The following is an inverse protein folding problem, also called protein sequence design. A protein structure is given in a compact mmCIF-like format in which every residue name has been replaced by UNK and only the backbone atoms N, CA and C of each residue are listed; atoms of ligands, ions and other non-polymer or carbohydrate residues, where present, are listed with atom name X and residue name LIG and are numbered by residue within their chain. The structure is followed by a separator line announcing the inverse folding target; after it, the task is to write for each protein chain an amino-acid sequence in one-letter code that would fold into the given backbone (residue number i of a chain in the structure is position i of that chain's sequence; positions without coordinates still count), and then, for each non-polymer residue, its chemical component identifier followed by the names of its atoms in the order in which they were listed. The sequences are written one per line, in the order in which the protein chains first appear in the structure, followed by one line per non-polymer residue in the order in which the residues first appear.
data_IF_992117492306
#
_entry.id   IF_992117492306
#
_cell.length_a   1.000
_cell.length_b   1.000
_cell.length_c   1.000
_cell.angle_alpha   90.00
_cell.angle_beta   90.00
_cell.angle_gamma   90.00
#
_symmetry.space_group_name_H-M   'P 1'
#
loop_
_entity.id
_entity.type
_entity.pdbx_description
1 polymer ?
#
# COMPACT_ATOMS: atom_id res chain seq x y z
N UNK A 1 -2.34 -3.11 -35.70
CA UNK A 1 -2.11 -4.20 -34.67
C UNK A 1 -1.79 -3.91 -33.44
N UNK A 2 -1.85 -4.01 -32.16
CA UNK A 2 -1.64 -3.53 -31.03
C UNK A 2 -0.22 -4.65 -30.34
N UNK A 3 1.06 -4.41 -30.34
CA UNK A 3 2.17 -5.44 -30.38
C UNK A 3 1.86 -6.08 -28.88
N UNK A 4 1.10 -7.08 -28.34
CA UNK A 4 1.34 -7.56 -27.34
C UNK A 4 2.24 -7.42 -26.19
N UNK A 5 3.38 -7.58 -26.99
CA UNK A 5 4.38 -7.19 -26.06
C UNK A 5 4.64 -6.37 -25.34
N UNK A 6 4.44 -5.26 -25.69
CA UNK A 6 4.39 -3.52 -24.92
C UNK A 6 2.92 -3.54 -24.11
N UNK A 7 1.84 -4.33 -23.87
CA UNK A 7 0.75 -3.98 -23.96
C UNK A 7 0.75 -4.89 -22.20
N UNK A 8 1.00 -5.55 -22.20
CA UNK A 8 1.37 -6.46 -20.51
C UNK A 8 2.03 -5.60 -19.88
N UNK A 9 3.65 -5.13 -19.80
CA UNK A 9 4.12 -4.42 -18.79
C UNK A 9 2.94 -3.21 -18.94
N UNK A 10 2.36 -2.38 -19.80
CA UNK A 10 1.66 -0.92 -19.49
C UNK A 10 0.48 -1.17 -18.83
N UNK A 11 -0.02 -2.10 -19.38
CA UNK A 11 -1.01 -2.39 -18.26
C UNK A 11 -1.22 -2.79 -16.79
N UNK A 12 -0.21 -3.69 -16.60
CA UNK A 12 0.52 -3.99 -15.39
C UNK A 12 0.85 -3.14 -14.43
N UNK A 13 1.23 -1.33 -14.76
CA UNK A 13 1.96 -1.10 -13.96
C UNK A 13 1.00 0.61 -13.53
N UNK A 14 0.07 0.39 -15.04
CA UNK A 14 -0.91 1.56 -14.74
C UNK A 14 -2.01 1.14 -13.60
N UNK A 15 -2.22 -0.36 -13.23
CA UNK A 15 -3.20 -0.92 -12.91
C UNK A 15 -2.87 -0.60 -11.31
N UNK A 16 -1.20 -0.92 -11.41
CA UNK A 16 -0.38 -1.19 -9.84
C UNK A 16 -0.20 0.01 -9.30
N UNK A 17 0.33 1.02 -10.32
CA UNK A 17 0.12 2.51 -10.16
C UNK A 17 -1.16 2.86 -9.35
N UNK A 18 -2.61 2.78 -10.19
CA UNK A 18 -3.81 3.11 -9.19
C UNK A 18 -3.65 2.61 -7.97
N UNK A 19 -3.72 1.27 -8.00
CA UNK A 19 -3.73 0.35 -6.59
C UNK A 19 -3.07 0.82 -5.62
N UNK A 20 -1.91 1.34 -5.75
CA UNK A 20 -0.87 1.64 -5.01
C UNK A 20 -1.01 3.20 -4.47
N UNK A 21 -1.69 4.30 -5.40
CA UNK A 21 -2.03 5.72 -4.89
C UNK A 21 -3.42 5.45 -4.29
N UNK A 22 -4.29 4.54 -4.58
CA UNK A 22 -5.75 4.68 -3.46
C UNK A 22 -5.55 4.32 -2.36
N UNK A 23 -4.37 3.13 -1.92
CA UNK A 23 -3.87 2.40 -0.56
C UNK A 23 -3.15 3.57 -0.37
N UNK A 24 -2.03 4.30 -0.65
CA UNK A 24 -1.34 5.78 -0.32
C UNK A 24 -2.31 6.31 0.26
N UNK A 25 -3.53 7.35 -0.04
CA UNK A 25 -4.46 7.88 -0.14
C UNK A 25 -5.70 7.37 0.71
N UNK A 26 -5.91 6.03 1.23
CA UNK A 26 -6.99 5.83 1.81
C UNK A 26 -7.22 6.44 3.11
N UNK A 27 -8.15 6.61 3.21
CA UNK A 27 -8.35 7.67 4.90
C UNK A 27 -7.98 8.91 4.61
N UNK A 28 -8.21 9.45 3.44
CA UNK A 28 -8.19 11.24 3.55
C UNK A 28 -9.35 11.92 3.74
N UNK A 29 -10.17 11.25 3.19
CA UNK A 29 -11.51 11.94 3.53
C UNK A 29 -12.75 10.54 4.20
N UNK A 30 -13.43 11.42 5.08
CA UNK A 30 -14.68 9.94 6.10
C UNK A 30 -14.74 9.07 5.11
N UNK A 31 -15.01 9.37 3.88
CA UNK A 31 -15.52 8.65 2.82
C UNK A 31 -14.92 8.20 1.90
N UNK A 32 -13.90 8.11 1.78
CA UNK A 32 -12.77 7.61 0.88
C UNK A 32 -12.35 6.51 1.27
N UNK A 33 -12.74 5.14 1.08
CA UNK A 33 -11.83 4.13 1.19
C UNK A 33 -11.78 3.78 2.63
N UNK A 34 -12.87 3.81 3.69
CA UNK A 34 -12.42 3.81 4.92
C UNK A 34 -12.44 2.42 5.18
N UNK A 35 -12.54 1.37 4.77
CA UNK A 35 -12.64 -0.03 4.99
C UNK A 35 -11.26 -0.48 4.64
N UNK A 36 -10.26 0.62 3.99
CA UNK A 36 -9.14 -0.04 3.37
C UNK A 36 -7.59 0.73 4.23
N UNK A 37 -7.99 0.38 5.45
CA UNK A 37 -7.37 0.62 6.51
C UNK A 37 -5.60 -0.20 6.76
N UNK A 38 -4.60 -0.35 7.37
CA UNK A 38 -3.67 -1.22 7.65
C UNK A 38 -4.47 -1.60 8.85
N UNK A 39 -4.72 -1.33 9.80
CA UNK A 39 -5.09 -1.69 11.10
C UNK A 39 -6.30 -1.14 11.64
N UNK A 40 -7.65 -1.62 12.68
CA UNK A 40 -8.32 -0.63 12.98
C UNK A 40 -8.03 -1.07 14.79
N UNK A 41 -8.00 -0.05 15.27
CA UNK A 41 -8.08 -0.15 16.58
C UNK A 41 -9.18 -0.05 17.46
N UNK A 42 -10.03 -0.85 18.57
CA UNK A 42 -11.18 -0.78 19.37
C UNK A 42 -10.65 -0.18 20.64
N UNK A 43 -11.23 0.61 21.38
CA UNK A 43 -10.96 1.19 22.29
C UNK A 43 -12.12 1.46 23.37
N UNK A 44 -12.82 1.16 24.71
CA UNK A 44 -13.88 1.13 25.42
C UNK A 44 -14.02 2.89 25.48
N UNK A 45 -15.30 2.95 24.98
CA UNK A 45 -16.31 3.89 25.05
C UNK A 45 -16.01 4.98 26.44
N UNK A 46 -15.57 5.88 26.09
CA UNK A 46 -15.60 7.19 26.73
C UNK A 46 -16.64 7.46 27.87
N UNK A 47 -17.44 7.16 28.61
CA UNK A 47 -18.43 7.51 29.67
C UNK A 47 -18.21 9.13 30.15
N UNK A 48 -16.98 9.57 29.90
CA UNK A 48 -17.03 10.74 30.70
C UNK A 48 -16.32 12.28 29.93
N UNK A 49 -16.11 11.78 28.45
CA UNK A 49 -16.11 13.03 27.64
C UNK A 49 -14.87 13.72 27.52
N UNK A 50 -13.65 12.87 27.61
CA UNK A 50 -12.54 13.00 27.57
C UNK A 50 -12.04 13.63 26.18
N UNK A 51 -12.76 12.99 25.11
CA UNK A 51 -12.52 13.29 23.79
C UNK A 51 -11.72 11.97 23.14
N UNK A 52 -12.13 11.00 23.89
CA UNK A 52 -11.29 9.18 23.46
C UNK A 52 -12.68 9.10 22.16
N UNK A 53 -11.88 7.91 21.02
CA UNK A 53 -12.86 8.01 20.05
C UNK A 53 -13.50 6.37 20.38
N UNK A 54 -13.75 5.58 19.94
CA UNK A 54 -14.49 4.33 19.95
C UNK A 54 -13.93 3.66 19.24
N UNK A 55 -13.32 4.29 17.91
CA UNK A 55 -12.24 3.15 17.28
C UNK A 55 -11.34 4.13 16.36
N UNK A 56 -10.76 3.74 15.90
CA UNK A 56 -9.13 4.52 15.24
C UNK A 56 -8.81 3.59 13.88
N UNK A 57 -9.07 3.65 12.86
CA UNK A 57 -8.68 3.02 11.35
C UNK A 57 -7.04 4.23 11.39
N UNK A 58 -6.05 2.99 10.79
CA UNK A 58 -4.71 3.37 10.62
C UNK A 58 -4.67 3.33 9.16
N UNK A 59 -4.09 4.33 8.61
CA UNK A 59 -4.07 4.12 7.12
C UNK A 59 -2.31 4.32 7.15
N UNK A 60 -1.94 4.25 5.54
CA UNK A 60 -0.36 4.54 5.57
C UNK A 60 -0.01 5.82 5.73
N UNK A 61 -0.85 6.68 5.18
CA UNK A 61 -0.35 8.26 5.66
C UNK A 61 -1.36 8.80 6.96
N UNK A 62 -2.22 8.30 6.81
CA UNK A 62 -3.41 9.02 7.67
C UNK A 62 -3.81 7.74 8.92
N UNK A 63 -4.94 8.45 10.07
CA UNK A 63 -5.33 7.81 10.68
C UNK A 63 -7.13 8.42 10.45
N UNK A 64 -8.18 7.86 11.08
CA UNK A 64 -9.34 8.57 11.44
C UNK A 64 -10.09 7.55 12.30
N UNK A 65 -10.64 9.03 13.13
CA UNK A 65 -11.41 8.71 14.26
C UNK A 65 -12.82 8.50 14.20
N UNK A 66 -13.73 7.81 15.32
CA UNK A 66 -14.87 8.02 15.15
C UNK A 66 -15.46 7.03 16.08
N UNK A 67 -16.68 7.25 16.23
CA UNK A 67 -18.21 6.61 17.17
C UNK A 67 -18.33 5.49 16.88
N UNK A 68 -19.02 4.30 17.57
CA UNK A 68 -19.43 3.09 16.81
C UNK A 68 -21.26 3.73 17.39
N UNK A 69 -21.69 3.94 16.17
CA UNK A 69 -23.64 4.34 16.17
C UNK A 69 -23.84 2.22 16.14
N UNK A 70 -24.91 2.08 17.27
CA UNK A 70 -25.82 1.21 17.46
C UNK A 70 -27.24 1.38 16.52
N UNK A 71 -27.38 0.50 15.28
CA UNK A 71 -28.48 0.79 14.88
C UNK A 71 -28.49 -0.52 14.36
N UNK A 72 -29.56 -0.44 15.42
CA UNK A 72 -30.62 -1.67 15.62
C UNK A 72 -29.61 -3.10 16.06
N UNK A 73 -30.01 -3.80 17.15
CA UNK A 73 -29.74 -4.93 17.80
C UNK A 73 -29.36 -6.12 16.68
N UNK A 74 -30.23 -5.82 15.14
CA UNK A 74 -30.25 -6.89 14.00
C UNK A 74 -29.31 -6.07 12.86
N UNK A 75 -29.07 -4.75 12.99
CA UNK A 75 -27.98 -4.87 11.70
C UNK A 75 -26.82 -4.12 12.45
N UNK A 76 -25.63 -4.46 11.87
CA UNK A 76 -24.33 -4.72 12.68
C UNK A 76 -23.65 -3.17 12.90
N UNK A 77 -23.20 -3.19 13.68
CA UNK A 77 -22.38 -1.87 14.22
C UNK A 77 -21.69 -1.18 13.25
N UNK A 78 -22.73 0.44 12.81
CA UNK A 78 -22.37 1.23 12.10
C UNK A 78 -21.43 2.35 12.57
N UNK A 79 -20.27 2.23 11.67
CA UNK A 79 -19.16 2.88 12.01
C UNK A 79 -19.27 4.38 11.68
N UNK A 80 -19.37 5.32 12.45
CA UNK A 80 -19.43 6.53 12.22
C UNK A 80 -18.27 7.32 11.96
N UNK A 81 -17.51 7.75 11.07
CA UNK A 81 -16.12 8.48 11.30
C UNK A 81 -16.46 9.99 11.16
N UNK A 82 -15.68 10.35 12.68
CA UNK A 82 -15.95 12.21 12.74
C UNK A 82 -14.88 12.72 12.23
N UNK A 83 -13.37 12.27 12.66
CA UNK A 83 -12.43 13.25 11.70
C UNK A 83 -11.74 12.13 11.62
N UNK A 84 -10.60 13.01 10.70
CA UNK A 84 -9.16 12.25 9.97
C UNK A 84 -8.30 13.27 10.23
N UNK A 85 -6.90 12.88 10.35
CA UNK A 85 -5.59 13.44 10.63
C UNK A 85 -5.22 13.74 9.06
N UNK A 86 -4.43 15.01 9.38
CA UNK A 86 -3.63 15.30 7.81
C UNK A 86 -2.53 14.54 7.21
N UNK A 87 -3.03 14.59 6.20
CA UNK A 87 -1.63 13.94 5.40
C UNK A 87 -0.36 14.35 5.41
N UNK A 88 0.25 13.81 6.40
CA UNK A 88 1.97 14.39 6.13
C UNK A 88 3.01 13.25 5.83
N UNK A 89 3.72 13.04 5.76
CA UNK A 89 4.54 11.95 5.05
C UNK A 89 4.91 11.38 6.84
N UNK A 90 5.30 12.25 7.69
CA UNK A 90 6.20 12.05 8.90
C UNK A 90 4.82 11.98 9.96
N UNK A 91 3.70 12.19 9.48
CA UNK A 91 2.79 12.16 11.37
C UNK A 91 1.77 10.74 10.50
N UNK A 92 2.24 9.61 10.16
CA UNK A 92 2.16 8.49 10.70
C UNK A 92 1.88 8.41 12.22
N UNK A 93 0.38 7.61 12.41
CA UNK A 93 -0.54 7.50 13.53
C UNK A 93 0.68 7.39 15.01
N UNK A 94 0.79 9.00 15.28
CA UNK A 94 1.36 9.11 16.48
C UNK A 94 0.41 8.69 17.79
N UNK A 95 0.51 7.34 18.32
CA UNK A 95 -0.53 6.89 19.85
C UNK A 95 -0.20 8.21 21.00
N UNK A 96 0.94 8.85 21.47
CA UNK A 96 1.05 9.92 21.63
C UNK A 96 -0.36 10.93 21.86
N UNK A 97 -0.57 11.58 20.79
CA UNK A 97 -1.62 12.47 20.20
C UNK A 97 -3.03 11.56 20.55
N UNK A 98 -3.23 10.50 19.99
CA UNK A 98 -4.57 10.41 20.36
C UNK A 98 -5.04 9.84 22.19
N UNK A 99 -3.61 9.70 22.50
CA UNK A 99 -3.70 9.17 23.88
C UNK A 99 -2.17 9.69 24.47
N UNK A 100 -2.61 11.00 25.14
CA UNK A 100 -1.15 11.92 25.85
C UNK A 100 -0.70 10.60 26.96
N UNK A 101 0.59 10.82 27.12
CA UNK A 101 1.15 9.66 27.90
C UNK A 101 0.01 9.82 29.38
N UNK A 102 0.20 11.04 29.76
CA UNK A 102 -1.01 11.40 31.26
C UNK A 102 -2.40 10.09 31.01
N UNK A 103 -3.13 10.77 29.80
CA UNK A 103 -4.44 9.79 29.72
C UNK A 103 -4.04 8.45 29.90
N UNK A 104 -2.91 7.60 28.62
CA UNK A 104 -2.74 6.28 28.58
C UNK A 104 -2.45 5.54 29.70
N UNK A 105 -1.60 6.29 31.31
CA UNK A 105 -1.14 6.11 32.16
C UNK A 105 -2.28 5.81 33.02
N UNK A 106 -3.22 6.68 33.45
CA UNK A 106 -3.82 8.05 34.40
C UNK A 106 -5.39 7.32 34.46
N UNK A 107 -5.85 6.91 33.41
CA UNK A 107 -7.07 6.92 32.89
C UNK A 107 -7.36 5.55 32.33
N UNK A 108 -6.63 5.30 31.15
CA UNK A 108 -6.43 3.89 30.57
C UNK A 108 -5.39 2.55 31.67
N UNK A 109 -4.72 2.85 32.04
CA UNK A 109 -4.00 2.14 33.10
C UNK A 109 -3.00 1.25 32.14
N UNK A 110 -2.44 1.89 30.86
CA UNK A 110 -2.01 0.46 29.97
C UNK A 110 -0.24 1.00 30.31
N UNK A 111 0.06 -0.69 30.64
CA UNK A 111 1.83 -1.16 31.12
C UNK A 111 2.39 -0.66 29.73
N UNK A 112 3.41 -0.25 30.52
CA UNK A 112 4.45 0.23 29.31
C UNK A 112 5.35 -0.26 28.32
N UNK A 113 4.70 -1.77 28.10
CA UNK A 113 4.73 -2.80 27.39
C UNK A 113 4.26 -2.25 25.77
N UNK A 114 3.10 -1.74 26.17
CA UNK A 114 2.16 -1.42 25.41
C UNK A 114 2.38 0.00 24.47
N UNK A 115 3.11 0.83 25.21
CA UNK A 115 3.79 1.90 25.19
C UNK A 115 4.60 1.80 23.62
N UNK A 116 5.57 0.65 24.21
CA UNK A 116 6.97 0.84 23.43
C UNK A 116 6.54 -0.19 21.96
N UNK A 117 5.35 -1.17 22.14
CA UNK A 117 4.70 -1.63 20.76
C UNK A 117 4.63 -0.72 19.41
N UNK A 118 3.79 0.53 20.27
CA UNK A 118 3.09 1.75 20.15
C UNK A 118 4.30 2.71 19.18
N UNK A 119 5.26 2.91 19.74
CA UNK A 119 6.49 3.35 19.16
C UNK A 119 7.29 2.70 18.33
N UNK A 120 7.21 1.52 18.40
CA UNK A 120 8.01 0.62 17.02
C UNK A 120 6.85 0.50 16.08
N UNK A 121 5.48 0.51 15.92
CA UNK A 121 4.54 0.66 14.95
C UNK A 121 4.33 2.05 14.42
N UNK A 122 4.90 3.27 15.45
CA UNK A 122 5.16 4.55 14.67
C UNK A 122 6.34 4.71 13.52
N UNK A 123 7.47 3.99 14.11
CA UNK A 123 8.18 3.40 13.57
C UNK A 123 8.92 3.03 12.56
N UNK A 124 7.98 1.91 11.83
CA UNK A 124 7.95 1.44 10.95
C UNK A 124 6.53 1.51 9.66
N UNK A 125 5.94 1.95 10.15
CA UNK A 125 5.16 2.65 9.27
C UNK A 125 5.32 3.50 8.71
N UNK A 126 6.04 5.20 9.10
CA UNK A 126 7.11 5.45 8.82
C UNK A 126 7.51 5.19 7.66
N UNK A 127 8.72 4.37 7.71
CA UNK A 127 9.15 3.66 6.84
C UNK A 127 8.63 2.98 5.89
N UNK A 128 7.40 2.38 6.18
CA UNK A 128 6.54 1.86 5.20
C UNK A 128 6.38 3.31 4.47
N UNK A 129 5.67 4.08 4.85
CA UNK A 129 5.22 5.18 3.89
C UNK A 129 6.18 6.06 3.31
N UNK A 130 7.40 6.19 3.96
CA UNK A 130 8.34 6.50 2.65
C UNK A 130 8.49 5.52 1.36
N UNK A 131 8.77 4.20 1.54
CA UNK A 131 9.05 3.16 0.59
C UNK A 131 7.75 3.08 -0.26
N UNK A 132 6.30 3.29 0.33
CA UNK A 132 5.28 3.28 -1.15
C UNK A 132 5.52 4.79 -1.66
N UNK A 133 5.83 5.82 -0.96
CA UNK A 133 6.07 6.77 -1.62
C UNK A 133 7.17 6.83 -3.33
N UNK A 134 8.46 6.33 -2.44
CA UNK A 134 9.30 6.02 -3.73
C UNK A 134 8.44 5.03 -4.96
N UNK A 135 8.33 3.84 -4.46
CA UNK A 135 7.33 3.39 -5.20
C UNK A 135 6.47 3.29 -6.55
N UNK A 136 5.46 4.25 -5.78
CA UNK A 136 4.55 5.09 -6.87
C UNK A 136 4.85 6.33 -7.19
N UNK A 137 6.43 6.71 -6.61
CA UNK A 137 7.41 7.90 -7.60
C UNK A 137 7.54 7.19 -8.91
N UNK A 138 8.29 6.24 -8.86
CA UNK A 138 9.25 5.17 -9.39
C UNK A 138 7.91 4.33 -10.60
N UNK A 139 6.52 4.26 -10.05
CA UNK A 139 5.59 3.73 -10.86
C UNK A 139 5.30 5.45 -12.13
N UNK A 140 5.07 6.14 -11.54
CA UNK A 140 4.84 7.48 -12.42
C UNK A 140 5.94 7.79 -12.98
N UNK A 141 7.01 7.96 -12.42
CA UNK A 141 7.93 8.08 -13.71
C UNK A 141 8.18 7.11 -15.01
N UNK A 142 7.83 5.84 -14.86
CA UNK A 142 8.31 5.03 -15.41
C UNK A 142 6.82 4.97 -16.68
N UNK A 143 5.62 5.61 -16.42
CA UNK A 143 4.68 5.98 -17.46
C UNK A 143 5.47 7.31 -17.83
N UNK A 144 5.70 8.27 -17.13
CA UNK A 144 6.15 9.11 -18.17
C UNK A 144 7.20 8.97 -18.92
N UNK A 145 8.05 7.63 -18.59
CA UNK A 145 9.21 7.55 -19.81
C UNK A 145 8.23 6.85 -20.92
N UNK A 146 7.20 5.86 -20.66
CA UNK A 146 6.72 5.31 -21.76
C UNK A 146 5.83 6.27 -22.08
N UNK A 147 5.42 7.22 -21.96
CA UNK A 147 4.71 8.33 -22.73
C UNK A 147 5.43 9.06 -23.42
N UNK A 148 6.70 9.47 -22.91
CA UNK A 148 7.95 10.34 -23.74
C UNK A 148 8.81 9.21 -24.88
N UNK A 149 8.40 7.91 -25.03
CA UNK A 149 8.84 7.08 -25.63
C UNK A 149 7.97 6.45 -26.96
N UNK A 150 6.89 6.89 -26.78
CA UNK A 150 5.47 6.55 -27.74
C UNK A 150 5.47 7.46 -28.46
N UNK A 151 6.08 9.24 -28.10
CA UNK A 151 6.28 10.14 -28.42
C UNK A 151 7.27 10.46 -29.37
N UNK A 152 8.44 9.89 -29.15
CA UNK A 152 9.90 10.49 -29.38
C UNK A 152 10.57 8.64 -29.37
N UNK A 153 10.25 8.11 -30.83
CA UNK A 153 11.04 6.61 -30.52
C UNK A 153 12.09 6.80 -30.60
N UNK A 154 12.74 6.43 -29.87
CA UNK A 154 15.13 6.92 -29.84
C UNK A 154 14.85 4.95 -29.55
N UNK A 155 16.22 4.95 -30.09
CA UNK A 155 16.90 3.26 -29.93
C UNK A 155 17.42 3.53 -28.26
N UNK A 156 17.35 2.70 -27.64
CA UNK A 156 18.04 2.60 -26.18
C UNK A 156 17.24 2.84 -25.01
N UNK A 157 15.82 3.12 -24.87
CA UNK A 157 15.21 3.45 -24.05
C UNK A 157 14.58 2.49 -23.12
N UNK A 158 14.83 1.43 -23.48
CA UNK A 158 14.18 0.37 -22.83
C UNK A 158 14.65 0.20 -21.08
N UNK A 159 16.10 -0.17 -21.12
CA UNK A 159 16.92 0.07 -19.93
C UNK A 159 16.40 1.02 -18.56
N UNK A 160 16.25 2.28 -19.15
CA UNK A 160 15.72 3.20 -18.20
C UNK A 160 14.73 3.02 -17.81
N UNK A 161 13.77 2.58 -18.12
CA UNK A 161 12.36 1.95 -18.21
C UNK A 161 12.18 0.74 -17.19
N UNK A 162 13.48 0.21 -17.47
CA UNK A 162 13.40 -1.39 -16.86
C UNK A 162 14.05 -1.32 -15.30
N UNK A 163 14.23 -0.01 -15.32
CA UNK A 163 15.39 0.68 -13.58
C UNK A 163 14.04 0.78 -13.10
N UNK A 164 13.33 1.78 -13.55
CA UNK A 164 12.19 2.61 -12.86
C UNK A 164 10.96 0.88 -12.25
N UNK A 165 10.71 -0.04 -13.03
CA UNK A 165 9.53 -1.08 -12.74
C UNK A 165 10.61 -1.70 -11.50
N UNK A 166 11.66 -2.16 -11.83
CA UNK A 166 12.89 -2.87 -10.61
C UNK A 166 12.55 -2.12 -9.53
N UNK A 167 12.96 -0.82 -9.35
CA UNK A 167 12.63 0.01 -8.78
C UNK A 167 11.77 0.43 -7.69
N UNK A 168 10.25 0.36 -8.33
CA UNK A 168 9.10 0.65 -8.16
C UNK A 168 8.12 -1.15 -7.56
N UNK A 169 8.95 -2.18 -8.12
CA UNK A 169 8.54 -3.60 -7.65
C UNK A 169 9.36 -3.69 -6.45
N UNK A 170 10.76 -3.60 -5.88
CA UNK A 170 11.50 -3.90 -4.81
C UNK A 170 10.50 -2.61 -4.17
N UNK A 171 10.43 -1.90 -3.85
CA UNK A 171 10.03 -0.71 -3.19
C UNK A 171 8.93 -1.14 -2.45
N UNK A 172 7.80 -1.22 -3.55
CA UNK A 172 6.36 -1.64 -2.92
C UNK A 172 6.34 -3.26 -2.27
N UNK A 173 7.55 -4.08 -2.72
CA UNK A 173 7.35 -5.46 -2.13
C UNK A 173 7.98 -5.22 -0.86
N UNK A 174 8.67 -3.94 -0.38
CA UNK A 174 9.33 -4.59 0.78
C UNK A 174 8.24 -3.64 1.94
N UNK A 175 7.59 -2.41 1.46
CA UNK A 175 6.79 -1.97 1.84
C UNK A 175 5.64 -2.78 2.28
N UNK A 176 4.87 -3.77 1.53
CA UNK A 176 3.93 -4.63 1.64
C UNK A 176 4.03 -5.71 2.78
N UNK A 177 5.89 -6.01 2.93
CA UNK A 177 6.12 -7.07 3.78
C UNK A 177 6.13 -6.70 5.26
N UNK A 178 6.40 -5.04 5.61
CA UNK A 178 6.49 -4.23 6.43
C UNK A 178 4.99 -4.28 7.02
N UNK A 179 3.73 -3.83 5.94
CA UNK A 179 2.34 -3.81 6.12
C UNK A 179 1.83 -4.86 6.67
N UNK A 180 2.31 -6.46 6.41
CA UNK A 180 1.73 -7.78 6.32
C UNK A 180 2.68 -7.90 7.84
N UNK A 181 3.69 -7.27 8.37
CA UNK A 181 4.16 -7.63 9.59
C UNK A 181 3.19 -6.89 10.61
N UNK A 182 2.87 -5.50 10.53
CA UNK A 182 2.06 -4.47 11.13
C UNK A 182 0.50 -5.25 11.10
N UNK A 183 0.00 -5.74 10.23
CA UNK A 183 -1.48 -6.20 9.89
C UNK A 183 -1.13 -7.47 11.29
N UNK A 184 -0.63 -8.48 11.36
CA UNK A 184 -0.60 -9.71 11.95
C UNK A 184 0.09 -9.96 13.38
N UNK A 185 0.98 -9.29 13.11
CA UNK A 185 2.77 -8.94 14.78
C UNK A 185 2.06 -8.69 15.38
N UNK A 186 1.32 -7.08 15.15
CA UNK A 186 1.29 -5.71 16.06
C UNK A 186 0.02 -5.87 16.33
N UNK A 187 -1.16 -6.47 15.53
CA UNK A 187 -1.97 -6.82 15.82
C UNK A 187 -2.58 -7.75 17.00
N UNK A 188 -1.48 -9.10 17.00
CA UNK A 188 -2.01 -10.26 17.64
C UNK A 188 -0.68 -9.68 19.08
N UNK A 189 -0.05 -8.87 19.15
CA UNK A 189 0.33 -8.23 20.38
C UNK A 189 -0.44 -7.13 21.32
N UNK A 190 -1.46 -6.09 20.47
CA UNK A 190 -2.45 -5.36 20.93
C UNK A 190 -3.47 -6.18 21.36
N UNK A 191 -3.76 -7.34 20.68
CA UNK A 191 -4.71 -8.11 21.25
C UNK A 191 -4.41 -8.94 22.42
N UNK A 192 -3.29 -9.33 22.65
CA UNK A 192 -2.45 -10.28 23.93
C UNK A 192 -2.60 -8.97 25.00
N UNK A 193 -2.13 -8.02 24.87
CA UNK A 193 -1.77 -7.06 26.01
C UNK A 193 -3.18 -6.23 25.93
N UNK A 194 -4.47 -6.43 25.48
CA UNK A 194 -5.12 -5.58 25.70
C UNK A 194 -6.35 -5.95 26.07
N UNK A 195 -6.33 -7.45 26.19
CA UNK A 195 -7.64 -7.76 26.57
C UNK A 195 -7.64 -8.19 28.41
N UNK A 196 -6.80 -7.34 28.87
CA UNK A 196 -7.22 -6.69 30.57
C UNK A 196 -7.63 -5.37 30.26
N UNK A 197 -8.46 -4.34 29.23
CA UNK A 197 -7.88 -3.29 29.28
C UNK A 197 -9.41 -2.63 28.35
N UNK A 198 -9.84 -4.06 27.98
CA UNK A 198 -10.91 -3.70 26.64
C UNK A 198 -10.66 -3.23 25.18
N UNK A 199 -9.43 -3.00 25.09
CA UNK A 199 -8.69 -2.36 23.95
C UNK A 199 -8.50 -3.94 22.62
N UNK A 200 -8.83 -3.98 21.65
CA UNK A 200 -8.90 -4.90 20.75
C UNK A 200 -8.34 -4.12 19.08
N UNK A 201 -7.64 -5.31 18.62
CA UNK A 201 -7.27 -4.94 17.06
C UNK A 201 -7.78 -5.42 16.09
N UNK A 202 -8.08 -4.90 15.20
CA UNK A 202 -8.13 -5.99 13.68
C UNK A 202 -7.37 -4.96 12.26
N UNK A 203 -7.35 -6.26 11.64
CA UNK A 203 -5.69 -5.69 10.19
C UNK A 203 -7.25 -5.85 9.47
N UNK A 204 -6.68 -5.09 8.70
CA UNK A 204 -7.56 -4.76 7.02
C UNK A 204 -7.21 -5.58 6.34
N UNK A 205 -7.91 -6.68 6.06
CA UNK A 205 -8.34 -7.73 5.24
C UNK A 205 -8.15 -6.66 3.56
N UNK A 206 -8.49 -5.80 3.16
CA UNK A 206 -8.85 -5.32 2.02
C UNK A 206 -7.51 -4.25 1.53
N UNK A 207 -7.00 -4.12 2.57
CA UNK A 207 -5.49 -3.22 2.18
C UNK A 207 -4.28 -4.40 1.84
N UNK A 208 -5.14 -5.24 2.69
CA UNK A 208 -3.64 -5.97 2.77
C UNK A 208 -3.85 -7.34 0.86
N UNK A 209 -4.88 -7.28 0.69
CA UNK A 209 -5.67 -7.79 -0.55
C UNK A 209 -5.10 -7.06 -1.76
N UNK A 210 -5.06 -5.69 -1.58
CA UNK A 210 -4.69 -5.15 -3.07
C UNK A 210 -3.14 -4.27 -2.67
N UNK A 211 -2.47 -4.28 -1.57
CA UNK A 211 -0.98 -4.43 -1.90
C UNK A 211 -0.34 -5.53 -2.46
N UNK A 212 -1.09 -6.99 -2.04
CA UNK A 212 -0.21 -7.94 -2.74
C UNK A 212 -0.85 -7.82 -4.17
N UNK A 213 -1.86 -7.60 -4.77
CA UNK A 213 -2.44 -7.39 -6.17
C UNK A 213 -1.50 -6.88 -6.93
N UNK A 214 -0.93 -5.33 -5.98
CA UNK A 214 0.19 -4.39 -6.67
C UNK A 214 1.19 -5.03 -7.05
N UNK A 215 1.63 -6.09 -5.77
CA UNK A 215 3.39 -6.56 -5.98
C UNK A 215 3.18 -7.06 -7.04
N UNK A 216 2.04 -8.15 -7.01
CA UNK A 216 2.24 -9.12 -8.44
C UNK A 216 1.98 -9.14 -9.34
N UNK A 217 1.38 -7.52 -9.80
CA UNK A 217 1.12 -6.77 -10.81
C UNK A 217 2.41 -6.22 -11.46
N UNK A 218 3.04 -5.34 -10.31
CA UNK A 218 4.62 -5.23 -10.48
C UNK A 218 5.75 -6.40 -10.83
N UNK A 219 5.33 -7.39 -10.48
CA UNK A 219 6.36 -8.35 -10.67
C UNK A 219 6.16 -8.99 -12.34
N UNK A 220 5.05 -9.36 -12.10
CA UNK A 220 4.68 -9.42 -13.95
C UNK A 220 4.94 -8.39 -14.48
N UNK A 221 4.60 -7.34 -14.71
CA UNK A 221 5.39 -5.99 -15.18
C UNK A 221 6.95 -5.89 -15.19
N UNK A 222 7.57 -6.12 -14.41
CA UNK A 222 9.17 -6.11 -14.61
C UNK A 222 9.69 -7.61 -15.34
N UNK A 223 9.15 -8.35 -15.25
CA UNK A 223 9.62 -10.14 -15.68
C UNK A 223 9.24 -9.97 -17.47
N UNK A 224 7.95 -8.83 -17.81
CA UNK A 224 7.67 -8.41 -19.37
C UNK A 224 8.54 -7.80 -19.40
N UNK A 225 9.03 -6.43 -18.80
CA UNK A 225 10.07 -5.43 -19.32
C UNK A 225 11.22 -6.49 -19.77
N UNK A 226 11.85 -7.02 -18.59
CA UNK A 226 12.80 -7.93 -18.22
C UNK A 226 13.01 -8.79 -20.02
N UNK A 227 11.96 -9.64 -20.49
CA UNK A 227 12.05 -10.14 -21.57
C UNK A 227 11.92 -9.49 -22.62
N UNK A 228 11.29 -8.34 -22.82
CA UNK A 228 11.56 -7.63 -23.85
C UNK A 228 13.05 -6.81 -24.13
N UNK A 229 13.59 -6.51 -23.63
CA UNK A 229 14.99 -5.60 -23.01
C UNK A 229 16.11 -6.83 -23.06
N UNK A 230 16.14 -7.94 -22.78
CA UNK A 230 16.88 -8.75 -22.46
C UNK A 230 17.09 -9.99 -23.47
N UNK A 231 15.95 -10.45 -23.68
CA UNK A 231 15.42 -11.88 -24.91
C UNK A 231 15.41 -11.21 -26.37
N UNK A 232 16.67 -11.90 -27.28
CA UNK A 232 16.72 -11.06 -28.81
C UNK A 232 15.38 -12.00 -29.27
N UNK A 233 15.08 -11.36 -29.92
CA UNK A 233 13.85 -12.03 -30.69
C UNK A 233 14.68 -13.20 -31.68
N UNK A 234 13.98 -14.24 -31.72
CA UNK A 234 14.91 -15.27 -32.38
C UNK A 234 13.88 -15.06 -33.84
N UNK A 235 14.67 -14.34 -35.00
CA UNK A 235 14.44 -14.50 -36.00
C UNK A 235 13.43 -15.89 -36.94
N UNK A 236 12.49 -15.37 -36.97
CA UNK A 236 11.48 -16.48 -37.52
C UNK A 236 12.46 -16.86 -39.11
N UNK A 237 12.91 -17.73 -39.14
CA UNK A 237 13.80 -18.91 -40.01
C UNK A 237 13.51 -17.55 -41.65
N UNK A 238 14.59 -17.07 -41.79
CA UNK A 238 15.27 -16.31 -43.00
C UNK A 238 14.78 -17.28 -44.13
N UNK A 239 13.96 -17.07 -45.40
CA UNK A 239 13.49 -18.42 -46.75
C UNK A 239 15.35 -18.67 -47.06
N UNK A 240 15.76 -19.73 -47.60
CA UNK A 240 16.48 -19.89 -47.84
C UNK A 240 16.99 -19.35 -48.96
N UNK A 241 17.96 -18.83 -49.46
CA UNK A 241 18.00 -18.36 -51.25
C UNK A 241 17.96 -19.82 -52.17
N UNK A 242 16.44 -19.15 -53.05
CA UNK A 242 16.36 -20.23 -54.22
C UNK A 242 17.81 -20.19 -54.97
N UNK A 243 18.29 -21.40 -54.59
CA UNK A 243 19.43 -21.56 -55.63
C UNK A 243 18.56 -20.81 -57.51
N UNK A 244 19.12 -19.92 -58.45
CA UNK A 244 18.69 -20.42 -59.18
C UNK A 244 19.56 -21.22 -59.96
N UNK A 245 19.72 -22.70 -60.59
CA UNK A 245 20.27 -23.37 -61.51
C UNK A 245 20.17 -22.67 -62.74
N UNK A 246 20.98 -22.20 -63.26
CA UNK A 246 21.66 -22.36 -64.61
C UNK A 246 21.46 -23.09 -65.47
N UNK A 247 20.87 -23.83 -66.20
CA UNK A 247 21.20 -24.31 -67.48
C UNK A 247 19.89 -23.54 -68.60
N UNK A 248 20.76 -22.82 -69.80
CA UNK A 248 21.70 -23.64 -70.89
C UNK A 248 20.46 -23.78 -71.73
#
# INVERSE_FOLDING_TARGET
MLDSKGLVPTLAIFVAFIISILCLFAGTQKNFLGDVDLLTLYTPADSTGSGVHDFYSIHIMSYCQGTLGTTNPSAGVTRNVTACSNRTLLSSFDPTQAWPNEIASQELGWPRVISDDFHALRLTSKVMAVLYCIGVGAMGAAILVRVWTTLSPRPGQGPCEFWFFMLGSLSISIASIIATVIAFEFVALINAHGKGWNVSAHYGEKFLGMTWAAVGLLLVGTVACFANVFVPKRAASAPAPVEKDIEG
#
